data_IF_632786119688
#
_entry.id   IF_632786119688
#
_cell.length_a   1.000
_cell.length_b   1.000
_cell.length_c   1.000
_cell.angle_alpha   90.00
_cell.angle_beta   90.00
_cell.angle_gamma   90.00
#
_symmetry.space_group_name_H-M   'P 1'
#
loop_
_entity.id
_entity.type
_entity.pdbx_description
1 polymer ?
#
# COMPACT_ATOMS: atom_id res chain seq x y z
N UNK A 1 43.93 74.58 -37.14
CA UNK A 1 42.99 73.45 -37.61
C UNK A 1 43.94 71.74 -36.51
N UNK A 2 43.57 71.96 -35.58
CA UNK A 2 44.44 70.75 -34.66
C UNK A 2 43.44 69.62 -34.55
N UNK A 3 43.05 68.19 -35.22
CA UNK A 3 42.62 67.21 -35.29
C UNK A 3 43.39 66.39 -33.87
N UNK A 4 42.59 66.51 -33.32
CA UNK A 4 42.50 65.30 -31.62
C UNK A 4 42.13 63.91 -32.39
N UNK A 5 43.00 63.10 -32.51
CA UNK A 5 42.60 61.33 -32.33
C UNK A 5 42.78 61.04 -31.03
N UNK A 6 41.35 60.76 -31.09
CA UNK A 6 41.03 59.77 -29.36
C UNK A 6 41.25 58.16 -29.50
N UNK A 7 42.25 57.50 -29.01
CA UNK A 7 42.19 55.99 -28.85
C UNK A 7 41.30 55.54 -27.81
N UNK A 8 40.55 54.70 -28.87
CA UNK A 8 39.71 54.23 -27.48
C UNK A 8 40.11 52.56 -27.60
N UNK A 9 40.22 52.42 -26.43
CA UNK A 9 40.96 51.03 -25.72
C UNK A 9 39.57 49.99 -25.76
N UNK A 10 39.20 49.15 -26.08
CA UNK A 10 38.47 48.05 -25.68
C UNK A 10 38.95 47.13 -24.83
N UNK A 11 38.59 46.73 -23.26
CA UNK A 11 39.10 46.09 -22.44
C UNK A 11 37.96 45.12 -23.04
N UNK A 12 38.55 43.68 -23.51
CA UNK A 12 37.63 42.36 -23.47
C UNK A 12 37.78 41.91 -21.78
N UNK A 13 36.72 41.47 -21.32
CA UNK A 13 36.14 41.02 -20.36
C UNK A 13 35.88 39.74 -21.02
N UNK A 14 36.57 39.20 -20.32
CA UNK A 14 36.11 37.00 -20.65
C UNK A 14 35.34 37.36 -19.07
N UNK A 15 34.16 36.46 -19.81
CA UNK A 15 33.17 36.04 -18.36
C UNK A 15 33.29 34.55 -18.30
N UNK A 16 34.02 33.86 -17.76
CA UNK A 16 33.42 32.94 -17.15
C UNK A 16 32.46 32.45 -16.33
N UNK A 17 31.51 32.18 -17.43
CA UNK A 17 30.73 31.64 -17.26
C UNK A 17 30.45 30.36 -16.69
N UNK A 18 30.45 29.90 -15.07
CA UNK A 18 30.70 28.49 -14.66
C UNK A 18 28.59 27.77 -15.10
N UNK A 19 28.58 27.64 -15.92
CA UNK A 19 27.49 26.50 -16.16
C UNK A 19 27.14 25.87 -14.93
N UNK A 20 26.63 25.77 -13.80
CA UNK A 20 25.89 25.06 -12.69
C UNK A 20 25.06 24.23 -13.53
N UNK A 21 24.93 23.13 -14.19
CA UNK A 21 24.47 22.20 -14.10
C UNK A 21 23.23 21.69 -12.94
N UNK A 22 22.80 22.61 -12.04
CA UNK A 22 21.98 22.06 -10.98
C UNK A 22 20.91 21.08 -11.74
N UNK A 23 21.48 19.69 -11.55
CA UNK A 23 20.38 18.89 -11.59
C UNK A 23 19.32 18.71 -10.02
N UNK A 24 18.09 19.31 -11.28
CA UNK A 24 17.14 19.13 -9.99
C UNK A 24 17.16 17.83 -9.91
N UNK A 25 17.52 17.01 -8.63
CA UNK A 25 16.64 16.11 -8.57
C UNK A 25 15.05 15.11 -8.45
N UNK A 26 14.96 14.67 -9.26
CA UNK A 26 13.27 14.91 -9.52
C UNK A 26 12.93 13.99 -8.79
N UNK A 27 12.05 14.69 -7.35
CA UNK A 27 11.58 14.00 -6.62
C UNK A 27 10.26 13.23 -6.97
N UNK A 28 10.58 11.97 -6.38
CA UNK A 28 10.00 10.88 -6.86
C UNK A 28 8.44 11.22 -6.19
N UNK A 29 7.68 10.79 -7.16
CA UNK A 29 6.01 11.52 -6.41
C UNK A 29 5.65 10.96 -5.31
N UNK A 30 5.11 11.01 -4.42
CA UNK A 30 4.80 10.93 -3.39
C UNK A 30 3.37 9.76 -3.34
N UNK A 31 3.26 8.95 -3.03
CA UNK A 31 2.17 7.99 -3.11
C UNK A 31 1.61 7.64 -2.02
N UNK A 32 0.39 7.27 -1.85
CA UNK A 32 -0.81 7.34 -0.91
C UNK A 32 -1.46 5.76 -0.73
N UNK A 33 -1.22 5.20 0.57
CA UNK A 33 -2.93 4.56 0.67
C UNK A 33 -3.63 4.94 0.50
N UNK A 34 -4.81 4.56 -0.20
CA UNK A 34 -6.42 4.71 -1.07
C UNK A 34 -7.20 3.98 0.51
N UNK A 35 -6.63 3.47 0.78
CA UNK A 35 -7.40 2.47 2.11
C UNK A 35 -8.66 3.33 2.88
N UNK A 36 -9.61 3.68 2.83
CA UNK A 36 -10.83 4.40 3.55
C UNK A 36 -11.16 3.04 5.02
N UNK A 37 -10.28 4.40 5.79
CA UNK A 37 -10.78 3.74 7.41
C UNK A 37 -12.22 3.95 7.65
N UNK A 38 -12.34 2.65 8.55
CA UNK A 38 -13.58 2.84 9.54
C UNK A 38 -13.76 4.25 10.06
N UNK A 39 -15.07 5.02 10.36
CA UNK A 39 -15.49 5.96 11.29
C UNK A 39 -15.01 5.57 12.32
N UNK A 40 -14.84 5.96 13.26
CA UNK A 40 -14.60 5.86 15.09
C UNK A 40 -15.75 4.82 15.11
N UNK A 41 -16.99 5.40 15.38
CA UNK A 41 -18.16 4.14 15.63
C UNK A 41 -17.85 2.94 14.42
N UNK A 42 -17.28 3.39 13.34
CA UNK A 42 -17.30 1.83 12.82
C UNK A 42 -16.09 1.14 12.98
N UNK A 43 -15.04 1.75 13.90
CA UNK A 43 -13.90 0.92 14.36
C UNK A 43 -14.57 0.41 15.33
N UNK A 44 -15.17 1.36 16.44
CA UNK A 44 -15.80 0.64 17.60
C UNK A 44 -16.45 -0.27 17.55
N UNK A 45 -17.49 -0.95 16.66
CA UNK A 45 -18.38 -1.84 16.16
C UNK A 45 -17.80 -2.78 15.57
N UNK A 46 -16.34 -2.64 15.14
CA UNK A 46 -15.91 -3.55 14.78
C UNK A 46 -15.15 -4.64 15.85
N UNK A 47 -14.99 -3.49 16.65
CA UNK A 47 -13.70 -4.03 18.17
C UNK A 47 -14.73 -4.92 18.86
N UNK A 48 -15.81 -4.22 19.33
CA UNK A 48 -16.85 -4.83 19.76
C UNK A 48 -17.34 -6.43 19.10
N UNK A 49 -17.45 -6.37 17.99
CA UNK A 49 -17.78 -7.88 16.99
C UNK A 49 -16.55 -8.68 17.37
N UNK A 50 -15.51 -7.94 17.21
CA UNK A 50 -14.24 -8.82 18.16
C UNK A 50 -14.70 -9.26 18.94
N UNK A 51 -14.92 -8.77 20.16
CA UNK A 51 -15.09 -9.44 21.46
C UNK A 51 -15.80 -10.02 21.70
N UNK A 52 -17.05 -10.68 20.81
CA UNK A 52 -18.08 -11.36 21.47
C UNK A 52 -17.37 -12.70 20.25
N UNK A 53 -16.47 -12.50 19.59
CA UNK A 53 -16.21 -13.64 19.10
C UNK A 53 -15.56 -14.50 20.44
N UNK A 54 -16.27 -15.92 21.01
CA UNK A 54 -15.19 -16.19 21.47
C UNK A 54 -13.77 -16.74 21.07
N UNK A 55 -13.46 -16.19 22.15
CA UNK A 55 -11.58 -17.07 22.64
C UNK A 55 -11.89 -18.35 22.91
N UNK A 56 -12.23 -19.11 21.04
CA UNK A 56 -12.36 -20.71 20.98
C UNK A 56 -10.91 -20.70 21.73
N UNK A 57 -10.30 -21.31 22.76
CA UNK A 57 -9.08 -22.33 23.46
C UNK A 57 -8.79 -23.11 22.05
N UNK A 58 -7.72 -22.86 21.44
CA UNK A 58 -6.95 -24.25 21.13
C UNK A 58 -7.54 -24.49 19.78
N UNK A 59 -8.74 -24.59 18.75
CA UNK A 59 -9.23 -24.70 17.75
C UNK A 59 -8.92 -23.68 16.58
N UNK A 60 -8.76 -22.69 17.10
CA UNK A 60 -8.63 -21.51 16.06
C UNK A 60 -7.30 -21.84 15.27
N UNK A 61 -7.56 -21.98 14.14
CA UNK A 61 -6.06 -21.81 13.05
C UNK A 61 -5.31 -20.79 12.86
N UNK A 62 -4.03 -20.46 14.01
CA UNK A 62 -3.42 -19.23 13.55
C UNK A 62 -2.71 -19.80 12.11
N UNK A 63 -2.86 -18.61 11.19
CA UNK A 63 -2.56 -18.65 9.75
C UNK A 63 -3.12 -19.46 8.42
N UNK A 64 -2.70 -20.15 7.97
CA UNK A 64 -2.75 -21.29 6.55
C UNK A 64 -2.69 -20.24 5.72
N UNK A 65 -3.12 -20.78 4.31
CA UNK A 65 -2.99 -20.63 2.95
C UNK A 65 -4.03 -19.72 2.40
N UNK A 66 -3.82 -18.85 1.73
CA UNK A 66 -4.68 -18.09 1.12
C UNK A 66 -4.72 -17.84 -0.38
N UNK A 67 -5.51 -18.22 -1.27
CA UNK A 67 -5.66 -18.70 -2.46
C UNK A 67 -5.49 -16.82 -3.40
N UNK A 68 -5.38 -16.66 -4.11
CA UNK A 68 -4.76 -15.54 -4.82
C UNK A 68 -5.34 -15.71 -6.47
N UNK A 69 -6.29 -14.59 -6.57
CA UNK A 69 -6.47 -14.88 -8.09
C UNK A 69 -5.97 -13.10 -8.56
N UNK A 70 -5.68 -13.01 -9.38
CA UNK A 70 -4.45 -11.75 -9.83
C UNK A 70 -5.16 -11.28 -11.06
N UNK A 71 -6.02 -9.75 -11.21
CA UNK A 71 -6.73 -9.46 -12.46
C UNK A 71 -5.78 -8.06 -12.71
N UNK A 72 -5.10 -8.56 -14.03
CA UNK A 72 -4.22 -7.26 -14.57
C UNK A 72 -5.41 -6.51 -15.84
N UNK A 73 -5.40 -5.81 -15.22
CA UNK A 73 -6.41 -4.91 -15.78
C UNK A 73 -5.55 -3.44 -16.51
N UNK A 74 -4.99 -3.15 -18.08
CA UNK A 74 -4.08 -2.78 -18.52
C UNK A 74 -5.52 -1.76 -19.68
N UNK A 75 -4.82 -0.05 -19.57
CA UNK A 75 -5.98 0.48 -20.87
C UNK A 75 -5.95 0.08 -22.40
N UNK A 76 -4.23 -0.59 -22.70
CA UNK A 76 -3.71 -0.64 -24.00
C UNK A 76 -2.70 -1.58 -23.55
N UNK A 77 -2.20 -2.50 -24.95
CA UNK A 77 -0.86 -3.09 -24.97
C UNK A 77 0.15 -1.98 -24.81
N UNK A 78 1.09 -2.20 -23.93
CA UNK A 78 1.79 -1.03 -22.86
C UNK A 78 1.66 -0.04 -22.35
N UNK A 79 0.55 -0.17 -21.45
CA UNK A 79 0.09 0.72 -20.79
C UNK A 79 -0.70 -0.10 -19.68
N UNK A 80 0.20 0.12 -18.43
CA UNK A 80 -0.68 -0.94 -17.51
C UNK A 80 -0.29 -2.42 -17.39
N UNK A 81 0.68 -3.07 -18.46
CA UNK A 81 1.15 -3.68 -18.38
C UNK A 81 2.08 -5.12 -17.81
N UNK A 82 1.54 -6.04 -16.71
CA UNK A 82 2.17 -6.71 -15.74
C UNK A 82 2.87 -7.70 -16.32
N UNK A 83 3.49 -8.34 -16.22
CA UNK A 83 4.28 -9.86 -16.64
C UNK A 83 4.30 -10.88 -15.84
N UNK A 84 4.19 -12.14 -16.34
CA UNK A 84 4.23 -12.96 -15.24
C UNK A 84 4.92 -12.95 -14.49
N UNK A 85 6.31 -12.62 -14.57
CA UNK A 85 7.43 -13.00 -13.76
C UNK A 85 7.41 -11.63 -12.96
N UNK A 86 6.63 -10.44 -13.19
CA UNK A 86 6.26 -9.41 -11.88
C UNK A 86 5.39 -10.20 -11.09
N UNK A 87 4.39 -11.04 -11.02
CA UNK A 87 3.49 -11.12 -10.71
C UNK A 87 4.42 -12.04 -9.58
N UNK A 88 5.14 -13.41 -10.39
CA UNK A 88 5.54 -14.65 -9.38
C UNK A 88 6.40 -13.98 -8.06
N UNK A 89 6.74 -12.72 -8.43
CA UNK A 89 8.54 -12.15 -7.92
C UNK A 89 7.32 -11.22 -6.43
N UNK A 90 5.92 -10.67 -7.10
CA UNK A 90 4.72 -10.04 -5.90
C UNK A 90 4.41 -10.91 -5.20
N UNK A 91 4.20 -12.25 -5.60
CA UNK A 91 3.77 -13.54 -4.53
C UNK A 91 5.25 -14.03 -3.65
N UNK A 92 6.20 -13.85 -4.40
CA UNK A 92 7.36 -14.10 -3.09
C UNK A 92 7.19 -12.93 -2.41
N UNK A 93 7.34 -11.61 -2.53
CA UNK A 93 6.98 -10.54 -1.47
C UNK A 93 6.17 -10.58 -0.71
N UNK A 94 4.66 -11.06 -0.83
CA UNK A 94 3.64 -11.72 -0.06
C UNK A 94 3.98 -12.62 1.39
N UNK A 95 4.62 -13.58 0.70
CA UNK A 95 5.35 -14.99 1.27
C UNK A 95 6.25 -14.43 2.43
N UNK A 96 6.74 -14.01 1.98
CA UNK A 96 8.31 -13.30 2.61
C UNK A 96 7.79 -12.60 3.71
N UNK A 97 6.77 -11.44 3.53
CA UNK A 97 6.16 -10.64 5.09
C UNK A 97 5.26 -11.29 6.06
N UNK A 98 4.52 -12.76 5.18
CA UNK A 98 3.54 -12.86 5.55
C UNK A 98 4.04 -14.66 6.55
N UNK A 99 4.76 -15.16 6.08
CA UNK A 99 5.30 -16.29 6.36
C UNK A 99 5.43 -16.69 8.07
N UNK A 100 6.03 -15.53 8.43
CA UNK A 100 6.43 -15.57 9.60
C UNK A 100 5.68 -15.41 10.83
N UNK A 101 4.64 -15.02 10.38
CA UNK A 101 3.38 -14.96 10.86
C UNK A 101 2.16 -15.98 10.69
N UNK A 102 2.43 -17.17 9.87
CA UNK A 102 1.83 -18.20 9.59
C UNK A 102 1.07 -18.42 8.41
N UNK A 103 1.29 -16.77 7.56
CA UNK A 103 -0.07 -17.18 6.55
C UNK A 103 1.19 -17.14 5.37
N UNK A 104 0.53 -17.88 4.53
CA UNK A 104 0.64 -18.27 2.81
C UNK A 104 -0.08 -17.48 1.54
N UNK A 105 0.28 -17.05 0.76
CA UNK A 105 -0.18 -16.80 0.06
C UNK A 105 0.06 -18.14 -1.75
N UNK A 106 -1.38 -18.26 -2.00
CA UNK A 106 -0.96 -19.48 -3.31
C UNK A 106 -1.73 -18.83 -4.21
N UNK A 107 -0.65 -18.61 -5.96
CA UNK A 107 -1.65 -17.97 -6.55
C UNK A 107 -2.56 -18.94 -7.60
N UNK A 108 -3.57 -18.94 -7.21
CA UNK A 108 -4.64 -19.93 -7.89
C UNK A 108 -4.94 -19.73 -9.54
N UNK A 109 -5.02 -18.26 -9.89
CA UNK A 109 -4.81 -17.96 -11.29
C UNK A 109 -4.72 -16.26 -11.41
N UNK A 110 -4.35 -16.28 -12.60
CA UNK A 110 -3.72 -14.78 -13.30
C UNK A 110 -4.52 -14.74 -14.70
N UNK A 111 -5.08 -13.52 -15.17
CA UNK A 111 -5.34 -12.77 -16.13
C UNK A 111 -5.03 -11.57 -16.64
N UNK A 112 -5.02 -11.39 -17.80
CA UNK A 112 -4.64 -10.07 -17.80
C UNK A 112 -6.01 -9.70 -19.21
N UNK A 113 -6.69 -8.13 -18.68
CA UNK A 113 -7.81 -7.78 -19.24
C UNK A 113 -7.58 -6.41 -20.05
N UNK A 114 -7.69 -6.52 -21.06
CA UNK A 114 -7.87 -5.05 -21.90
C UNK A 114 -8.74 -4.15 -22.21
N UNK A 115 -9.02 -3.36 -21.30
CA UNK A 115 -10.44 -2.22 -20.67
C UNK A 115 -9.89 -1.28 -20.57
N UNK A 116 -9.93 0.03 -21.60
CA UNK A 116 -9.05 1.53 -20.89
C UNK A 116 -10.35 1.98 -19.59
N UNK A 117 -11.25 2.05 -19.70
CA UNK A 117 -12.42 2.30 -18.99
C UNK A 117 -12.12 0.99 -17.38
N UNK A 118 -11.89 0.20 -17.54
CA UNK A 118 -11.88 -0.44 -16.10
C UNK A 118 -10.48 -0.10 -15.69
N UNK A 119 -9.28 0.18 -16.49
CA UNK A 119 -7.65 0.35 -15.93
C UNK A 119 -7.99 1.62 -15.24
N UNK A 120 -8.81 2.41 -15.22
CA UNK A 120 -9.36 3.62 -13.99
C UNK A 120 -10.14 2.95 -12.92
N UNK A 121 -9.74 2.36 -12.01
CA UNK A 121 -10.42 1.37 -11.12
C UNK A 121 -10.48 2.59 -9.66
N UNK A 122 -10.92 3.99 -9.98
CA UNK A 122 -10.89 5.06 -9.10
C UNK A 122 -11.60 3.50 -7.58
N UNK A 123 -11.58 4.45 -6.67
CA UNK A 123 -12.16 3.40 -4.90
C UNK A 123 -13.92 4.13 -5.09
N UNK A 124 -15.17 3.51 -5.16
CA UNK A 124 -16.23 3.90 -4.58
C UNK A 124 -17.06 4.47 -6.50
N UNK A 125 -16.44 3.93 -7.50
CA UNK A 125 -16.96 4.29 -8.48
C UNK A 125 -18.02 3.42 -8.62
N UNK A 126 -18.51 3.70 -9.44
CA UNK A 126 -19.29 2.55 -10.42
C UNK A 126 -18.16 1.59 -11.43
N UNK A 127 -17.48 1.92 -12.22
CA UNK A 127 -16.34 0.95 -13.00
C UNK A 127 -15.53 0.23 -11.90
N UNK A 128 -15.44 0.68 -10.11
CA UNK A 128 -14.84 -0.29 -9.20
C UNK A 128 -15.86 -1.47 -9.70
N UNK A 129 -17.03 -1.05 -9.26
CA UNK A 129 -18.18 -1.95 -9.01
C UNK A 129 -18.36 -2.85 -10.50
N UNK A 130 -18.50 -2.42 -11.48
CA UNK A 130 -18.15 -3.17 -12.52
C UNK A 130 -17.44 -3.91 -12.79
N UNK A 131 -16.30 -3.71 -12.54
CA UNK A 131 -14.72 -4.69 -12.71
C UNK A 131 -14.47 -5.59 -11.92
N UNK A 132 -14.84 -5.10 -10.32
CA UNK A 132 -14.76 -6.41 -10.06
C UNK A 132 -16.03 -7.32 -9.40
N UNK A 133 -17.66 -7.21 -10.30
CA UNK A 133 -18.62 -7.65 -10.27
C UNK A 133 -18.21 -9.13 -11.14
N UNK A 134 -17.54 -8.59 -12.33
CA UNK A 134 -17.28 -9.24 -13.20
C UNK A 134 -16.09 -10.41 -13.16
N UNK A 135 -14.91 -9.95 -12.39
CA UNK A 135 -13.69 -10.30 -12.30
C UNK A 135 -13.86 -11.14 -11.18
N UNK A 136 -14.51 -11.02 -9.99
CA UNK A 136 -13.90 -11.36 -8.43
C UNK A 136 -14.56 -12.58 -8.89
N UNK A 137 -13.25 -13.82 -7.79
CA UNK A 137 -13.10 -15.02 -7.77
C UNK A 137 -13.12 -15.88 -6.59
N UNK A 138 -13.67 -16.51 -6.04
CA UNK A 138 -13.78 -17.50 -4.70
C UNK A 138 -14.84 -17.21 -4.23
N UNK A 139 -14.44 -16.91 -2.68
CA UNK A 139 -15.00 -16.87 -1.49
C UNK A 139 -14.34 -15.96 -0.54
N UNK A 140 -15.13 -15.55 0.57
CA UNK A 140 -14.59 -14.45 0.93
C UNK A 140 -12.97 -14.72 1.88
N UNK A 141 -12.63 -15.99 2.12
CA UNK A 141 -11.28 -16.73 2.67
C UNK A 141 -10.53 -16.22 0.81
N UNK A 142 -10.85 -16.02 -0.47
CA UNK A 142 -9.84 -15.97 -1.08
C UNK A 142 -9.10 -14.77 -1.36
N UNK A 143 -8.16 -14.21 -1.85
CA UNK A 143 -8.07 -12.55 -2.23
C UNK A 143 -7.81 -12.43 -3.74
N UNK A 144 -8.47 -11.61 -4.18
CA UNK A 144 -9.16 -10.72 -5.35
C UNK A 144 -7.80 -9.66 -5.69
N UNK A 145 -6.70 -9.67 -6.16
CA UNK A 145 -5.58 -8.79 -6.27
C UNK A 145 -5.95 -7.88 -7.58
N UNK A 146 -6.05 -6.96 -7.54
CA UNK A 146 -6.97 -6.15 -8.82
C UNK A 146 -5.48 -5.05 -9.68
N UNK A 147 -4.93 -5.36 -10.67
CA UNK A 147 -3.62 -4.14 -10.62
C UNK A 147 -3.96 -3.61 -11.79
N UNK A 148 -4.36 -2.28 -10.92
CA UNK A 148 -5.11 -1.24 -12.65
C UNK A 148 -3.91 -0.12 -12.02
N UNK A 149 -4.47 1.17 -12.85
CA UNK A 149 -4.56 2.64 -11.88
C UNK A 149 -5.82 3.25 -11.03
N UNK A 150 -5.39 3.18 -9.82
CA UNK A 150 -6.66 3.73 -8.85
C UNK A 150 -6.59 5.20 -8.93
N UNK A 151 -5.81 5.73 -9.06
CA UNK A 151 -6.28 7.50 -9.47
C UNK A 151 -5.57 8.06 -8.59
N UNK A 152 -6.03 9.21 -8.29
CA UNK A 152 -6.00 9.86 -6.95
C UNK A 152 -4.13 9.90 -6.69
N UNK A 153 -3.01 9.65 -6.99
CA UNK A 153 -1.50 9.05 -6.27
C UNK A 153 -1.67 7.98 -5.40
N UNK A 154 -2.46 7.32 -5.65
CA UNK A 154 -2.61 6.09 -4.93
C UNK A 154 -1.83 4.84 -5.18
N UNK A 155 -0.74 4.18 -4.31
CA UNK A 155 -0.66 3.07 -4.82
C UNK A 155 -1.31 1.72 -4.86
N UNK A 156 -2.65 1.73 -4.15
CA UNK A 156 -3.45 0.99 -4.00
C UNK A 156 -4.57 1.57 -2.97
N UNK A 157 -5.80 0.70 -2.67
CA UNK A 157 -6.57 0.45 -1.53
C UNK A 157 -7.18 -1.02 -1.32
N UNK A 158 -7.66 -1.34 -0.12
CA UNK A 158 -8.45 -2.45 -0.01
C UNK A 158 -9.58 -2.16 0.61
N UNK A 159 -10.82 -3.48 0.52
CA UNK A 159 -11.49 -3.78 1.15
C UNK A 159 -10.91 -4.36 2.75
N UNK A 160 -11.53 -3.46 3.76
CA UNK A 160 -11.75 -3.86 5.61
C UNK A 160 -12.38 -4.92 5.17
N UNK A 161 -12.39 -6.02 6.22
CA UNK A 161 -12.96 -7.42 6.43
C UNK A 161 -14.60 -7.21 6.93
N UNK A 162 -14.75 -5.81 7.75
CA UNK A 162 -16.25 -5.44 7.60
C UNK A 162 -16.93 -5.19 6.59
N UNK A 163 -16.38 -4.44 5.68
CA UNK A 163 -17.06 -3.59 4.75
C UNK A 163 -17.49 -5.16 3.42
N UNK A 164 -16.23 -6.53 3.31
CA UNK A 164 -17.28 -7.54 2.73
C UNK A 164 -18.12 -7.93 2.68
N UNK A 165 -18.77 -8.03 3.65
CA UNK A 165 -19.93 -9.00 3.79
C UNK A 165 -21.02 -8.38 3.03
N UNK A 166 -21.23 -6.58 3.19
CA UNK A 166 -22.35 -5.89 2.56
C UNK A 166 -22.14 -6.35 1.29
N UNK A 167 -21.49 -5.91 0.96
CA UNK A 167 -21.08 -6.63 -0.78
C UNK A 167 -19.83 -7.64 -1.18
N UNK A 168 -19.98 -8.63 -1.23
CA UNK A 168 -18.70 -9.91 -1.08
C UNK A 168 -17.93 -9.52 -2.77
N UNK A 169 -18.83 -9.11 -3.96
CA UNK A 169 -18.43 -9.32 -5.24
C UNK A 169 -17.23 -7.63 -5.30
N UNK A 170 -17.29 -7.06 -4.18
CA UNK A 170 -16.33 -5.93 -4.03
C UNK A 170 -15.28 -5.76 -3.44
N UNK A 171 -15.14 -7.31 -2.64
CA UNK A 171 -13.88 -7.40 -1.85
C UNK A 171 -12.65 -7.57 -2.51
N UNK A 172 -11.38 -7.26 -1.98
CA UNK A 172 -10.34 -7.38 -2.64
C UNK A 172 -9.30 -6.15 -2.52
N UNK A 173 -8.05 -5.93 -3.28
CA UNK A 173 -7.02 -5.24 -3.28
C UNK A 173 -6.78 -4.53 -4.71
N UNK A 174 -6.82 -3.57 -4.57
CA UNK A 174 -6.36 -2.74 -5.49
C UNK A 174 -5.09 -2.16 -5.46
N UNK A 175 -4.22 -2.47 -6.90
CA UNK A 175 -2.77 -1.78 -6.57
C UNK A 175 -2.10 -1.29 -7.71
N UNK A 176 -1.80 0.03 -7.81
CA UNK A 176 -0.82 0.39 -8.93
C UNK A 176 -0.11 -0.45 -9.79
N UNK A 177 -0.61 -0.32 -11.12
CA UNK A 177 0.14 -1.70 -11.94
C UNK A 177 2.12 -1.19 -11.40
N UNK A 178 2.03 -0.02 -11.20
CA UNK A 178 3.64 0.47 -11.14
C UNK A 178 4.19 0.13 -9.58
N UNK A 179 3.16 -0.09 -9.08
CA UNK A 179 4.08 -0.67 -7.39
C UNK A 179 4.53 -2.13 -7.60
N UNK A 180 4.20 -3.32 -8.36
CA UNK A 180 4.57 -4.18 -8.09
C UNK A 180 5.96 -4.32 -8.35
N UNK A 181 7.10 -5.08 -8.33
CA UNK A 181 8.33 -5.33 -8.17
C UNK A 181 9.20 -5.19 -9.50
N UNK A 182 10.12 -4.00 -10.20
CA UNK A 182 10.34 -3.76 -11.51
C UNK A 182 9.25 -2.30 -11.44
N UNK A 183 8.26 -2.61 -11.30
CA UNK A 183 7.34 -1.31 -12.16
C UNK A 183 7.39 -0.14 -12.20
N UNK A 184 8.36 0.29 -11.78
CA UNK A 184 8.83 2.03 -12.15
C UNK A 184 9.00 2.86 -10.98
N UNK A 185 7.95 2.51 -10.25
CA UNK A 185 7.04 3.28 -9.16
C UNK A 185 8.22 3.65 -8.19
N UNK A 186 9.96 3.47 -8.14
CA UNK A 186 11.04 4.02 -7.10
C UNK A 186 10.31 5.47 -5.91
N UNK A 187 9.98 5.17 -5.08
CA UNK A 187 10.95 3.81 -4.45
C UNK A 187 9.77 2.95 -3.62
N UNK A 188 8.70 3.51 -4.19
CA UNK A 188 7.61 2.18 -3.77
C UNK A 188 7.39 0.69 -4.80
N UNK A 189 8.31 0.37 -5.38
CA UNK A 189 8.03 -0.77 -6.63
C UNK A 189 8.98 -1.89 -6.33
N UNK A 190 9.14 -1.75 -4.74
CA UNK A 190 9.39 -3.49 -4.41
C UNK A 190 8.39 -4.54 -3.96
N UNK A 191 7.35 -4.32 -4.24
CA UNK A 191 6.47 -5.03 -3.84
C UNK A 191 5.45 -4.73 -2.26
N UNK A 192 6.07 -4.32 -1.85
CA UNK A 192 5.50 -3.75 -0.30
C UNK A 192 4.48 -3.21 -0.17
N UNK A 193 3.91 -2.55 -0.89
CA UNK A 193 2.94 -1.92 -1.35
C UNK A 193 1.35 -2.60 -1.11
N UNK A 194 1.68 -3.98 -1.90
CA UNK A 194 0.96 -5.15 -1.81
C UNK A 194 1.13 -5.81 -0.44
N UNK A 195 1.91 -5.88 0.48
CA UNK A 195 2.32 -6.31 1.83
C UNK A 195 1.41 -5.27 2.62
N UNK A 196 1.07 -4.06 2.76
CA UNK A 196 0.11 -3.10 3.19
C UNK A 196 -1.11 -3.02 2.74
N UNK A 197 -1.61 -2.71 1.28
CA UNK A 197 -3.27 -2.88 1.09
C UNK A 197 -3.56 -4.63 1.70
N UNK A 198 -2.91 -5.64 1.74
CA UNK A 198 -3.04 -6.91 1.94
C UNK A 198 -3.40 -7.06 3.47
N UNK A 199 -2.44 -6.13 4.15
CA UNK A 199 -2.60 -5.98 6.04
C UNK A 199 -3.66 -5.24 6.08
N UNK A 200 -4.36 -4.31 5.29
CA UNK A 200 -5.83 -3.94 5.80
C UNK A 200 -7.07 -5.14 5.22
N UNK A 201 -7.16 -5.77 4.15
CA UNK A 201 -7.44 -6.38 3.83
C UNK A 201 -7.82 -7.62 4.38
N UNK A 202 -6.85 -7.58 5.56
CA UNK A 202 -6.73 -8.75 6.61
C UNK A 202 -7.23 -8.11 7.79
N UNK A 203 -7.20 -6.61 8.45
CA UNK A 203 -8.20 -5.84 9.15
C UNK A 203 -6.88 -5.09 10.01
N UNK A 204 -6.07 -5.34 9.72
CA UNK A 204 -4.83 -4.33 10.02
C UNK A 204 -5.33 -2.42 9.29
N UNK A 205 -5.10 -2.27 10.84
CA UNK A 205 -5.36 -0.34 10.70
C UNK A 205 -3.75 0.19 10.14
N UNK A 206 -3.46 1.50 10.21
CA UNK A 206 -1.92 2.02 9.69
C UNK A 206 -1.68 2.57 11.29
N UNK A 207 -0.73 2.27 11.68
CA UNK A 207 0.30 2.41 13.01
C UNK A 207 -0.34 4.32 13.52
N UNK A 208 -0.30 4.50 12.49
CA UNK A 208 -0.65 6.56 12.85
C UNK A 208 -2.13 6.71 12.79
N UNK A 209 -3.02 5.41 13.05
CA UNK A 209 -4.53 5.53 12.72
C UNK A 209 -5.03 6.79 13.94
N UNK A 210 -4.60 6.57 15.28
CA UNK A 210 -5.37 7.52 16.12
C UNK A 210 -4.57 9.05 16.50
N UNK A 211 -3.14 9.29 15.53
CA UNK A 211 -2.13 10.14 16.26
C UNK A 211 -1.39 9.78 17.73
N UNK A 212 -1.53 10.65 18.32
CA UNK A 212 -0.39 10.45 19.79
C UNK A 212 -2.06 9.78 20.96
N UNK A 213 -3.22 9.62 20.28
CA UNK A 213 -4.09 9.60 21.70
C UNK A 213 -4.31 7.86 22.24
N UNK A 214 -3.42 7.43 22.62
CA UNK A 214 -3.12 6.25 23.16
C UNK A 214 -4.33 5.38 22.96
N UNK A 215 -5.53 5.65 23.37
CA UNK A 215 -6.47 4.76 24.00
C UNK A 215 -7.57 4.00 22.93
N UNK A 216 -7.01 3.75 21.50
CA UNK A 216 -7.27 3.11 20.73
C UNK A 216 -6.43 3.28 19.32
N UNK A 217 -5.65 4.18 19.55
CA UNK A 217 -4.15 4.06 18.19
C UNK A 217 -4.59 3.15 17.36
N UNK A 218 -3.83 2.14 16.42
CA UNK A 218 -4.35 1.10 15.85
C UNK A 218 -4.63 -0.31 16.23
N UNK A 219 -5.48 -0.23 17.62
CA UNK A 219 -6.05 -1.74 18.31
C UNK A 219 -5.10 -2.65 18.55
N UNK A 220 -3.77 -2.44 18.29
CA UNK A 220 -2.59 -3.24 18.84
C UNK A 220 -1.55 -2.74 19.50
N UNK A 221 -1.44 -3.10 20.75
CA UNK A 221 -1.44 -3.13 21.93
C UNK A 221 0.47 -2.76 21.91
N UNK A 222 1.36 -3.51 20.97
CA UNK A 222 2.42 -3.71 20.64
C UNK A 222 3.19 -2.76 19.48
N UNK A 223 2.38 -1.86 18.94
CA UNK A 223 2.68 -0.89 18.06
C UNK A 223 2.88 0.43 18.62
N UNK A 224 3.95 0.98 19.03
CA UNK A 224 3.84 2.26 19.52
C UNK A 224 2.93 3.47 18.75
N UNK A 225 2.56 4.26 19.45
CA UNK A 225 1.81 5.19 18.89
C UNK A 225 2.25 6.18 18.31
N UNK A 226 2.00 6.81 16.78
CA UNK A 226 2.68 7.40 16.03
C UNK A 226 1.50 8.88 15.39
N UNK A 227 1.65 9.78 15.06
CA UNK A 227 0.77 10.78 14.61
C UNK A 227 0.93 11.15 13.65
N UNK A 228 1.91 10.39 12.25
CA UNK A 228 1.61 10.75 11.13
C UNK A 228 2.35 9.77 10.47
N UNK A 229 2.07 9.26 8.99
CA UNK A 229 2.53 7.96 8.00
C UNK A 229 4.34 8.72 8.00
N UNK A 230 5.46 7.45 8.54
CA UNK A 230 7.01 7.28 8.17
C UNK A 230 7.13 7.06 6.55
N UNK A 231 7.10 8.04 5.74
CA UNK A 231 7.46 8.51 4.46
C UNK A 231 9.25 8.60 4.55
N UNK A 232 9.11 7.94 3.57
CA UNK A 232 11.01 7.80 3.66
C UNK A 232 11.44 6.67 4.70
N UNK A 233 12.37 7.06 5.02
CA UNK A 233 13.11 5.49 6.02
C UNK A 233 13.02 6.73 7.54
N UNK A 234 12.50 7.31 8.22
CA UNK A 234 12.85 8.45 9.33
C UNK A 234 13.22 7.96 10.64
N UNK A 235 14.52 6.79 10.60
CA UNK A 235 14.99 6.25 11.74
C UNK A 235 15.16 6.84 13.35
N UNK A 236 14.59 6.23 14.12
CA UNK A 236 14.96 7.25 15.08
C UNK A 236 14.22 8.54 15.74
N UNK A 237 12.45 8.33 14.80
CA UNK A 237 11.73 9.61 14.82
C UNK A 237 10.96 8.73 15.94
N UNK A 238 10.02 9.81 17.04
CA UNK A 238 9.22 9.31 17.84
C UNK A 238 8.56 10.58 18.22
N UNK A 239 7.18 10.49 17.24
CA UNK A 239 6.48 11.68 16.92
C UNK A 239 5.69 11.41 18.47
N UNK A 240 5.31 10.84 18.97
CA UNK A 240 4.33 10.59 20.14
C UNK A 240 5.18 10.78 21.66
N UNK A 241 6.28 10.76 22.24
CA UNK A 241 7.32 10.59 23.04
C UNK A 241 7.26 9.35 24.02
N UNK A 242 6.75 8.63 23.34
CA UNK A 242 6.37 7.18 23.87
C UNK A 242 7.08 5.96 23.52
N UNK A 243 8.41 5.84 22.91
CA UNK A 243 8.66 4.88 22.43
C UNK A 243 9.09 4.85 20.22
N UNK A 244 9.81 5.92 20.19
CA UNK A 244 10.23 5.74 18.50
C UNK A 244 9.16 5.08 17.38
N UNK A 245 8.92 5.90 16.95
CA UNK A 245 7.66 5.12 15.75
C UNK A 245 8.23 4.15 15.10
N UNK A 246 7.19 3.08 14.62
CA UNK A 246 7.57 1.96 13.99
C UNK A 246 7.69 2.19 12.26
N UNK A 247 8.88 2.84 12.20
CA UNK A 247 9.02 3.21 11.04
C UNK A 247 9.25 1.76 9.60
N UNK A 248 9.60 0.60 10.18
CA UNK A 248 10.01 -0.45 9.86
C UNK A 248 8.31 -1.36 9.83
N UNK A 249 7.64 -0.98 9.90
CA UNK A 249 6.29 -1.76 10.11
C UNK A 249 5.62 -1.66 9.14
N UNK A 250 4.89 -2.71 8.09
CA UNK A 250 4.42 -2.76 6.74
C UNK A 250 3.31 -1.66 6.76
N UNK A 251 2.62 -0.94 7.70
CA UNK A 251 1.46 -0.53 8.39
C UNK A 251 1.77 0.98 8.42
N UNK A 252 3.11 1.37 8.49
CA UNK A 252 3.60 2.57 8.86
C UNK A 252 3.90 3.57 7.27
N UNK A 253 3.48 3.24 6.36
CA UNK A 253 3.59 3.85 4.98
C UNK A 253 4.92 4.55 4.75
N UNK A 254 5.77 4.00 5.02
CA UNK A 254 7.59 4.05 4.39
C UNK A 254 7.81 3.50 3.30
N UNK A 255 8.78 3.91 2.73
CA UNK A 255 9.52 3.64 1.56
C UNK A 255 9.82 2.23 1.73
N UNK A 256 9.49 1.08 0.66
CA UNK A 256 9.43 -0.40 0.40
C UNK A 256 10.85 -1.25 0.93
N UNK A 257 12.14 -0.28 0.76
CA UNK A 257 12.58 -1.07 1.15
C UNK A 257 13.35 -0.15 2.56
N UNK A 258 12.33 -0.31 3.15
CA UNK A 258 12.35 0.77 4.80
C UNK A 258 11.54 0.06 5.95
N UNK A 259 10.16 -0.92 5.07
CA UNK A 259 9.56 -1.89 5.76
C UNK A 259 9.75 -3.16 5.95
N UNK A 260 9.75 -3.82 7.05
CA UNK A 260 10.38 -5.06 7.52
C UNK A 260 9.12 -5.97 7.55
N UNK A 261 8.79 -5.80 8.80
CA UNK A 261 8.13 -6.63 9.94
C UNK A 261 6.32 -6.54 10.31
N UNK A 262 5.62 -7.15 10.81
CA UNK A 262 4.50 -7.25 11.56
C UNK A 262 4.92 -7.68 13.20
N UNK A 263 3.93 -6.86 13.86
CA UNK A 263 4.22 -7.23 15.21
C UNK A 263 3.52 -8.68 15.66
N UNK A 264 3.45 -9.49 17.17
CA UNK A 264 3.15 -10.48 17.45
C UNK A 264 1.33 -9.99 17.63
N UNK A 265 0.85 -8.72 18.08
CA UNK A 265 -0.46 -8.39 18.25
C UNK A 265 -1.02 -8.03 16.97
N UNK A 266 -0.21 -7.68 15.97
CA UNK A 266 -0.74 -7.18 14.15
C UNK A 266 -0.92 -8.77 13.99
N UNK A 267 -0.20 -10.25 14.11
CA UNK A 267 -0.25 -11.35 13.74
C UNK A 267 -1.44 -12.19 14.18
N UNK A 268 -1.68 -11.76 15.85
CA UNK A 268 -2.90 -12.26 16.34
C UNK A 268 -4.33 -11.78 15.97
N UNK A 269 -4.60 -10.41 15.56
CA UNK A 269 -5.32 -9.06 15.78
C UNK A 269 -5.97 -9.88 13.88
N UNK A 270 -4.72 -10.08 12.87
CA UNK A 270 -4.99 -11.07 11.79
C UNK A 270 -5.58 -12.26 12.18
N UNK A 271 -5.21 -13.03 12.80
CA UNK A 271 -6.15 -14.36 12.74
C UNK A 271 -7.46 -13.99 13.17
N UNK A 272 -7.72 -13.54 14.20
CA UNK A 272 -8.83 -13.15 14.40
C UNK A 272 -9.64 -12.62 13.88
N UNK A 273 -9.58 -11.61 13.06
CA UNK A 273 -10.06 -11.21 12.17
C UNK A 273 -10.19 -12.01 10.51
N UNK A 274 -9.35 -12.66 10.21
CA UNK A 274 -9.61 -13.77 9.18
C UNK A 274 -11.06 -14.98 9.65
N UNK A 275 -10.74 -15.32 11.20
CA UNK A 275 -11.72 -16.36 11.96
C UNK A 275 -13.02 -15.38 11.71
N UNK A 276 -13.10 -14.06 12.12
CA UNK A 276 -15.01 -13.40 11.80
C UNK A 276 -15.16 -12.92 10.67
N UNK A 277 -14.11 -12.83 9.97
CA UNK A 277 -14.91 -12.29 8.81
C UNK A 277 -14.84 -13.07 7.12
N UNK A 278 -13.62 -13.76 7.20
CA UNK A 278 -13.06 -14.90 6.27
C UNK A 278 -13.28 -16.26 5.91
N UNK A 279 -13.69 -16.42 7.68
CA UNK A 279 -13.50 -18.04 7.14
C UNK A 279 -14.89 -18.74 6.47
N UNK A 280 -16.08 -18.22 5.92
CA UNK A 280 -17.50 -18.44 5.43
C UNK A 280 -17.49 -19.11 4.03
#
# INVERSE_FOLDING_TARGET
MRRTVVLSLLAAMSACQAEGTGGYEEVAPQLWCGTQEPSVGGKLAAELAMSEIPSAHDDKAHGGTIEVYVHVIRSAPGNGDVSQAQIDQQMLVLNNAYAPIGWRFHLAAFETITNPTWFHLEQGSAVEAQAKAALHRGTARDLNLYVADPGHGFSGYATMPAGSKAAPYKDGVVLLYSVLPGGGAAPYDLGDQAVHQVGHWLGLYHTYQADCEALNGDYVEDTPATAEPSFGCPVGRDTCGDGGDPVHNYMASADDSCVNDFTAGQAARIDTLFNAYRRY
#
